data_IF_709404687391
#
_entry.id   IF_709404687391
#
_cell.length_a   1.000
_cell.length_b   1.000
_cell.length_c   1.000
_cell.angle_alpha   90.00
_cell.angle_beta   90.00
_cell.angle_gamma   90.00
#
_symmetry.space_group_name_H-M   'P 1'
#
loop_
_entity.id
_entity.type
_entity.pdbx_description
1 polymer ?
#
# COMPACT_ATOMS: atom_id res chain seq x y z
N UNK A 1 13.57 23.82 5.06
CA UNK A 1 12.02 24.30 5.28
C UNK A 1 11.56 23.40 3.98
N UNK A 2 10.98 22.70 4.54
CA UNK A 2 9.16 22.62 4.20
C UNK A 2 9.17 21.09 5.07
N UNK A 3 9.51 21.30 6.77
CA UNK A 3 8.33 20.76 7.25
C UNK A 3 6.76 20.69 7.24
N UNK A 4 6.59 20.26 6.45
CA UNK A 4 5.30 19.68 6.48
C UNK A 4 5.16 17.87 7.28
N UNK A 5 4.94 18.32 8.44
CA UNK A 5 4.59 17.14 9.07
C UNK A 5 3.35 16.50 9.19
N UNK A 6 2.57 16.08 7.99
CA UNK A 6 1.33 15.45 7.47
C UNK A 6 1.41 14.69 8.66
N UNK A 7 1.08 14.47 9.68
CA UNK A 7 0.99 13.28 10.18
C UNK A 7 0.63 12.24 9.80
N UNK A 8 1.03 10.84 9.37
CA UNK A 8 0.95 9.83 8.38
C UNK A 8 -0.25 9.45 8.85
N UNK A 9 -1.75 9.67 8.12
CA UNK A 9 -2.60 9.32 8.57
C UNK A 9 -3.10 7.52 8.86
N UNK A 10 -3.16 6.59 9.61
CA UNK A 10 -2.73 5.54 10.04
C UNK A 10 -4.50 4.90 9.66
N UNK A 11 -4.99 3.94 8.39
CA UNK A 11 -5.88 3.57 8.17
C UNK A 11 -5.80 1.72 8.38
N UNK A 12 -6.47 1.34 9.47
CA UNK A 12 -6.54 -0.11 9.91
C UNK A 12 -7.74 -0.71 9.25
N UNK A 13 -8.02 -1.50 7.79
CA UNK A 13 -9.25 -2.21 7.57
C UNK A 13 -8.84 -4.03 8.49
N UNK A 14 -10.50 -3.44 9.24
CA UNK A 14 -10.83 -4.87 9.59
C UNK A 14 -12.50 -5.77 8.56
N UNK A 15 -11.96 -7.00 8.31
CA UNK A 15 -12.73 -7.52 7.41
C UNK A 15 -13.68 -8.11 8.23
N UNK A 16 -14.86 -8.23 7.82
CA UNK A 16 -15.93 -9.49 8.63
C UNK A 16 -16.39 -10.00 7.80
N UNK A 17 -16.17 -11.46 7.68
CA UNK A 17 -16.67 -12.51 6.78
C UNK A 17 -17.89 -12.63 6.54
N UNK A 18 -18.94 -12.51 7.71
CA UNK A 18 -20.15 -12.62 7.95
C UNK A 18 -20.87 -11.49 7.32
N UNK A 19 -20.91 -10.49 6.96
CA UNK A 19 -21.42 -9.41 6.31
C UNK A 19 -20.42 -9.28 5.48
N UNK A 20 -19.63 -9.70 4.58
CA UNK A 20 -18.79 -9.26 3.76
C UNK A 20 -18.12 -8.08 3.51
N UNK A 21 -18.00 -7.21 4.25
CA UNK A 21 -17.60 -5.80 4.60
C UNK A 21 -16.50 -5.41 5.13
N UNK A 22 -15.66 -4.41 5.23
CA UNK A 22 -14.71 -3.91 5.71
C UNK A 22 -15.16 -2.31 6.38
N UNK A 23 -14.83 -2.44 7.77
CA UNK A 23 -15.02 -1.27 8.71
C UNK A 23 -13.43 -0.78 8.51
N UNK A 24 -13.28 0.32 8.44
CA UNK A 24 -12.03 1.09 8.13
C UNK A 24 -11.62 2.31 9.49
N UNK A 25 -10.60 1.86 10.48
CA UNK A 25 -10.44 2.47 11.31
C UNK A 25 -9.20 3.78 11.27
N UNK A 26 -9.63 4.73 10.86
CA UNK A 26 -8.86 6.33 10.84
C UNK A 26 -8.08 6.71 12.23
N UNK A 27 -6.47 6.57 12.13
CA UNK A 27 -5.91 6.39 13.16
C UNK A 27 -5.22 7.86 13.01
N UNK A 28 -5.40 9.33 13.67
CA UNK A 28 -5.04 10.42 13.30
C UNK A 28 -4.48 10.49 15.18
N UNK A 29 -5.17 12.47 15.51
CA UNK A 29 -5.10 13.04 16.82
C UNK A 29 -6.53 11.72 18.03
N UNK A 30 -7.45 11.42 16.88
CA UNK A 30 -8.56 10.45 17.51
C UNK A 30 -8.26 9.33 16.68
N UNK A 31 -9.34 8.53 16.82
CA UNK A 31 -9.74 7.23 16.21
C UNK A 31 -11.16 7.32 15.70
N UNK A 32 -11.08 7.15 14.21
CA UNK A 32 -12.35 7.36 13.24
C UNK A 32 -13.01 6.44 13.16
N UNK A 33 -13.94 5.55 13.03
CA UNK A 33 -14.93 4.87 12.75
C UNK A 33 -15.45 4.67 11.40
N UNK A 34 -14.86 4.49 9.79
CA UNK A 34 -15.98 5.00 8.85
C UNK A 34 -16.88 3.82 9.06
N UNK A 35 -18.02 4.38 8.28
CA UNK A 35 -19.26 3.15 8.22
C UNK A 35 -18.56 2.17 7.14
N UNK A 36 -19.34 0.73 7.52
CA UNK A 36 -18.55 -0.26 6.90
C UNK A 36 -19.12 0.01 5.21
N UNK A 37 -18.34 -0.81 4.37
CA UNK A 37 -18.11 -0.54 2.69
C UNK A 37 -18.11 -1.93 2.48
N UNK A 38 -18.73 -2.11 1.51
CA UNK A 38 -18.28 -3.04 0.45
C UNK A 38 -16.88 -3.56 -0.01
N UNK A 39 -16.51 -4.60 0.23
CA UNK A 39 -14.94 -5.02 0.11
C UNK A 39 -15.16 -4.85 -1.10
N UNK A 40 -13.68 -4.27 -1.81
CA UNK A 40 -13.40 -4.38 -3.24
C UNK A 40 -12.65 -5.65 -3.08
N UNK A 41 -12.87 -6.59 -3.87
CA UNK A 41 -12.37 -8.04 -4.01
C UNK A 41 -12.59 -8.96 -5.50
N UNK A 42 -11.72 -9.45 -5.69
CA UNK A 42 -12.57 -10.22 -7.16
C UNK A 42 -13.55 -11.40 -6.53
N UNK A 43 -14.14 -11.81 -7.68
CA UNK A 43 -15.34 -12.75 -7.05
C UNK A 43 -14.68 -14.09 -7.01
N UNK A 44 -15.32 -14.71 -5.72
CA UNK A 44 -14.15 -16.17 -5.17
C UNK A 44 -13.07 -15.62 -4.65
N UNK A 45 -12.31 -14.91 -4.23
CA UNK A 45 -11.26 -14.36 -3.54
C UNK A 45 -11.84 -14.12 -1.89
N UNK A 46 -10.71 -14.62 -1.51
CA UNK A 46 -10.95 -14.55 0.42
C UNK A 46 -10.19 -13.40 0.76
N UNK A 47 -10.66 -12.30 1.49
CA UNK A 47 -9.70 -11.34 2.31
C UNK A 47 -8.52 -12.16 3.70
N UNK A 48 -7.32 -12.30 2.92
CA UNK A 48 -6.56 -12.92 4.17
C UNK A 48 -6.05 -11.99 4.82
N UNK A 49 -6.41 -12.47 6.60
CA UNK A 49 -5.78 -11.95 7.35
C UNK A 49 -4.21 -11.31 7.43
N UNK A 50 -3.26 -9.97 7.76
CA UNK A 50 -2.92 -9.93 8.29
C UNK A 50 -1.84 -10.42 9.58
N UNK A 51 -1.20 -11.30 9.22
CA UNK A 51 -0.29 -11.83 10.30
C UNK A 51 0.96 -11.07 10.48
N UNK A 52 0.95 -9.67 11.91
CA UNK A 52 1.46 -9.43 12.65
C UNK A 52 3.10 -10.32 12.73
N UNK A 53 3.30 -11.26 13.06
CA UNK A 53 4.18 -12.23 13.48
C UNK A 53 5.22 -12.13 12.11
N UNK A 54 5.01 -12.74 10.91
CA UNK A 54 5.30 -12.39 9.56
C UNK A 54 5.95 -10.62 9.03
N UNK A 55 5.50 -9.70 10.00
CA UNK A 55 6.24 -8.60 9.46
C UNK A 55 7.60 -8.25 10.26
N UNK A 56 8.84 -7.79 9.38
CA UNK A 56 10.12 -8.19 10.20
C UNK A 56 10.66 -6.91 9.69
N UNK A 57 10.02 -6.28 8.56
CA UNK A 57 10.35 -4.56 8.47
C UNK A 57 9.54 -3.63 9.03
N UNK A 58 9.92 -2.34 9.16
CA UNK A 58 8.76 -0.86 9.39
C UNK A 58 8.58 -0.66 8.50
N UNK A 59 7.93 0.44 8.66
CA UNK A 59 7.20 1.40 7.36
C UNK A 59 8.92 2.05 6.82
N UNK A 60 9.45 2.43 7.76
CA UNK A 60 10.58 3.67 7.50
C UNK A 60 11.28 2.40 6.40
N UNK A 61 11.79 1.77 6.74
CA UNK A 61 12.74 0.80 6.17
C UNK A 61 11.68 0.12 4.44
N UNK A 62 11.14 -0.29 4.28
CA UNK A 62 10.67 -0.36 3.50
C UNK A 62 10.06 0.56 2.54
N UNK A 63 10.06 2.09 3.19
CA UNK A 63 9.85 3.39 1.74
C UNK A 63 11.47 3.54 1.50
N UNK A 64 12.26 3.47 2.20
CA UNK A 64 14.09 3.73 2.15
C UNK A 64 14.22 2.68 0.61
N UNK A 65 13.70 1.16 0.70
CA UNK A 65 13.64 0.60 -0.20
C UNK A 65 13.56 0.79 -1.18
N UNK A 66 11.86 1.37 -1.10
CA UNK A 66 11.26 1.65 -2.19
C UNK A 66 11.86 2.77 -2.88
N UNK A 67 12.29 4.18 -2.03
CA UNK A 67 13.01 4.93 -2.86
C UNK A 67 14.48 4.55 -3.61
N UNK A 68 15.05 3.99 -2.83
CA UNK A 68 16.29 3.24 -3.83
C UNK A 68 16.33 2.55 -4.69
N UNK A 69 15.28 1.43 -5.30
CA UNK A 69 14.33 1.04 -6.06
C UNK A 69 14.22 2.32 -7.00
N UNK A 70 13.21 3.24 -6.98
CA UNK A 70 12.91 4.18 -7.90
C UNK A 70 14.24 4.68 -8.39
N UNK A 71 14.96 5.34 -7.36
CA UNK A 71 16.24 5.89 -7.98
C UNK A 71 16.63 5.31 -9.07
N UNK A 72 17.10 3.94 -8.85
CA UNK A 72 18.20 3.22 -9.48
C UNK A 72 17.03 2.98 -11.10
N UNK A 73 16.03 2.60 -11.10
CA UNK A 73 15.47 1.84 -11.83
C UNK A 73 14.33 3.26 -12.75
N UNK A 74 14.00 4.12 -12.22
CA UNK A 74 13.48 4.71 -12.74
C UNK A 74 13.52 6.69 -12.05
N UNK A 75 14.90 7.08 -12.63
CA UNK A 75 15.35 8.17 -12.09
C UNK A 75 15.01 9.51 -12.78
N UNK A 76 14.11 9.34 -14.00
CA UNK A 76 13.85 10.54 -14.41
C UNK A 76 11.97 10.99 -13.68
N UNK A 77 11.83 9.95 -13.34
CA UNK A 77 10.14 9.59 -12.38
C UNK A 77 9.98 11.00 -10.96
N UNK A 78 9.12 12.04 -11.14
CA UNK A 78 9.16 12.78 -9.75
C UNK A 78 8.48 12.56 -8.93
N UNK A 79 7.86 11.57 -7.57
CA UNK A 79 7.21 11.34 -6.87
C UNK A 79 6.82 12.72 -6.07
N UNK A 80 5.10 12.60 -6.01
CA UNK A 80 4.19 13.67 -5.51
C UNK A 80 3.75 12.76 -4.10
N UNK A 81 3.24 11.57 -4.21
CA UNK A 81 2.44 11.02 -3.03
C UNK A 81 2.66 9.40 -3.31
N UNK A 82 3.52 9.12 -1.52
CA UNK A 82 3.54 7.17 -1.37
C UNK A 82 2.13 7.45 -1.04
N UNK A 83 2.00 5.83 -1.54
CA UNK A 83 0.79 5.37 -0.51
C UNK A 83 1.48 3.90 -0.25
N UNK A 84 1.19 3.14 0.95
CA UNK A 84 2.06 2.42 1.40
C UNK A 84 0.88 1.34 2.16
N UNK A 85 0.75 0.30 1.60
CA UNK A 85 -0.43 -0.88 2.12
C UNK A 85 -0.03 -2.36 2.52
N UNK A 86 0.45 -2.35 3.72
CA UNK A 86 0.74 -3.73 4.25
C UNK A 86 -0.41 -4.71 4.17
N UNK A 87 -0.53 -5.58 3.15
CA UNK A 87 -1.81 -6.43 3.39
C UNK A 87 -1.01 -7.84 2.87
N UNK A 88 -2.27 -9.10 2.55
CA UNK A 88 -1.52 -10.63 2.40
C UNK A 88 -2.55 -10.85 1.27
N UNK A 89 -2.22 -10.75 0.33
CA UNK A 89 -2.83 -11.34 -0.84
C UNK A 89 -2.20 -12.68 -1.55
N UNK A 90 -2.75 -12.91 -2.66
CA UNK A 90 -2.35 -14.66 -3.36
C UNK A 90 -0.59 -14.83 -3.49
N UNK A 91 -0.46 -13.50 -3.52
CA UNK A 91 1.04 -13.55 -3.66
C UNK A 91 1.85 -13.43 -1.93
N UNK A 92 1.13 -13.54 -0.95
CA UNK A 92 1.86 -13.42 0.38
C UNK A 92 1.72 -12.37 1.24
N UNK A 93 2.19 -12.01 2.26
CA UNK A 93 2.22 -10.94 3.08
C UNK A 93 3.36 -10.05 2.79
N UNK A 94 2.73 -8.82 2.05
CA UNK A 94 3.95 -8.02 1.52
C UNK A 94 3.68 -6.80 2.16
N UNK A 95 4.55 -5.45 1.95
CA UNK A 95 4.22 -4.09 1.72
C UNK A 95 4.23 -4.02 0.28
N UNK A 96 2.29 -3.35 -0.25
CA UNK A 96 2.93 -2.37 -1.33
C UNK A 96 2.49 -1.29 -1.62
N UNK A 97 3.94 -0.71 -2.09
CA UNK A 97 4.49 0.85 -2.24
C UNK A 97 4.00 1.43 -3.82
N UNK A 98 3.17 2.24 -3.28
CA UNK A 98 2.87 2.79 -4.68
C UNK A 98 2.98 4.15 -4.68
N UNK A 99 4.01 4.68 -5.44
CA UNK A 99 5.00 5.87 -5.74
C UNK A 99 3.72 6.66 -7.01
N UNK A 100 2.85 7.54 -6.61
CA UNK A 100 2.46 8.20 -7.58
C UNK A 100 3.20 9.56 -8.15
N UNK A 101 3.57 9.73 -9.59
CA UNK A 101 4.49 10.58 -10.32
C UNK A 101 3.90 11.92 -10.83
N UNK A 102 4.43 12.84 -10.74
CA UNK A 102 4.22 14.25 -11.79
C UNK A 102 3.51 14.14 -13.30
N UNK A 103 4.03 12.94 -14.11
CA UNK A 103 3.94 12.47 -15.07
C UNK A 103 2.50 11.42 -15.01
N UNK A 104 1.50 11.58 -14.07
CA UNK A 104 0.66 10.51 -13.94
C UNK A 104 0.91 8.98 -14.39
N UNK A 105 2.48 9.09 -13.60
CA UNK A 105 2.62 7.34 -13.55
C UNK A 105 2.16 6.68 -12.40
N UNK A 106 2.43 5.67 -12.17
CA UNK A 106 2.46 4.81 -11.08
C UNK A 106 3.44 3.82 -10.71
N UNK A 107 4.20 3.99 -9.98
CA UNK A 107 5.58 2.83 -9.39
C UNK A 107 5.09 2.14 -8.53
N UNK A 108 4.80 0.78 -8.85
CA UNK A 108 4.35 -0.13 -8.09
C UNK A 108 5.17 -0.74 -7.47
N UNK A 109 5.66 -1.04 -6.11
CA UNK A 109 6.87 -1.59 -5.56
C UNK A 109 6.20 -2.71 -4.85
N UNK A 110 6.62 -4.52 -4.57
CA UNK A 110 6.07 -5.16 -3.70
C UNK A 110 7.02 -5.85 -3.09
N UNK A 111 6.72 -5.73 -1.68
CA UNK A 111 8.02 -6.55 -1.12
C UNK A 111 7.82 -6.93 -0.27
N UNK A 112 8.25 -8.13 0.49
CA UNK A 112 8.04 -9.73 0.94
C UNK A 112 7.96 -8.91 2.43
N UNK A 113 7.08 -8.75 3.35
CA UNK A 113 7.13 -8.36 4.08
C UNK A 113 8.17 -9.10 5.60
N UNK A 114 7.95 -10.88 5.50
CA UNK A 114 9.16 -11.28 6.14
C UNK A 114 10.34 -11.07 5.72
N UNK A 115 10.91 -11.44 4.93
CA UNK A 115 12.57 -10.93 3.93
C UNK A 115 12.57 -10.12 3.51
N UNK A 116 12.00 -9.41 3.34
CA UNK A 116 12.23 -7.44 2.85
C UNK A 116 12.84 -7.68 1.24
N UNK A 117 12.67 -8.96 0.51
CA UNK A 117 13.13 -8.97 -1.25
C UNK A 117 11.91 -8.65 -1.71
N UNK A 118 12.55 -7.45 -2.95
CA UNK A 118 11.90 -7.12 -3.90
C UNK A 118 10.88 -8.04 -4.87
N UNK A 119 9.27 -8.65 -4.92
CA UNK A 119 8.96 -9.41 -5.17
C UNK A 119 8.60 -8.74 -6.81
N UNK A 120 7.98 -7.70 -6.85
CA UNK A 120 7.80 -6.99 -8.40
C UNK A 120 8.11 -5.68 -8.21
N UNK A 121 8.39 -4.78 -9.49
CA UNK A 121 8.54 -3.38 -9.04
C UNK A 121 7.72 -2.86 -10.85
N UNK A 122 7.21 -1.69 -11.12
CA UNK A 122 6.54 -1.99 -12.59
C UNK A 122 5.92 0.36 -12.74
N UNK A 123 6.22 0.35 -13.76
CA UNK A 123 5.90 1.64 -14.15
C UNK A 123 4.10 1.49 -14.56
N UNK A 124 3.41 1.69 -14.26
CA UNK A 124 2.24 1.88 -14.81
C UNK A 124 1.42 3.28 -14.91
N UNK A 125 1.35 3.72 -16.52
CA UNK A 125 0.72 4.85 -16.50
C UNK A 125 -0.70 4.91 -15.97
N UNK A 126 -0.94 5.87 -15.50
CA UNK A 126 -2.54 5.72 -14.52
C UNK A 126 -3.63 6.07 -15.77
N UNK A 127 -3.40 6.99 -16.75
CA UNK A 127 -4.01 6.29 -18.48
C UNK A 127 -4.65 4.83 -18.64
N UNK A 128 -3.77 4.41 -18.26
CA UNK A 128 -3.94 2.56 -18.94
C UNK A 128 -4.80 2.20 -17.61
N UNK A 129 -5.67 2.55 -16.97
CA UNK A 129 -6.61 1.93 -15.91
C UNK A 129 -7.82 1.96 -16.48
N UNK A 130 -8.12 3.13 -17.73
CA UNK A 130 -9.54 3.31 -17.97
C UNK A 130 -9.66 2.20 -19.21
N UNK A 131 -9.05 1.67 -19.53
CA UNK A 131 -9.19 0.11 -20.43
C UNK A 131 -10.01 -0.76 -20.40
N UNK A 132 -10.68 -1.41 -19.01
CA UNK A 132 -11.47 -2.77 -18.18
C UNK A 132 -12.62 -2.18 -17.55
#
# INVERSE_FOLDING_TARGET
MIENSEKSEWQIGYYDKKLDKVAVFTINNNIEINPEQDVFKKPGTSVKKVNLKNVKFDLDYVLKKAQTIKEKKYPKELVTKTIAILQNIELGQLWNITLITSSLNTINIKIDAKTGKTIKHELVSLFQFKAS
#
